data_IF_022092629655
#
_entry.id   IF_022092629655
#
_cell.length_a   1.000
_cell.length_b   1.000
_cell.length_c   1.000
_cell.angle_alpha   90.00
_cell.angle_beta   90.00
_cell.angle_gamma   90.00
#
_symmetry.space_group_name_H-M   'P 1'
#
loop_
_entity.id
_entity.type
_entity.pdbx_description
1 polymer ?
#
# COMPACT_ATOMS: atom_id res chain seq x y z
N UNK A 1 19.22 -7.11 17.66
CA UNK A 1 18.12 -7.75 17.33
C UNK A 1 17.50 -6.87 16.41
N UNK A 2 16.57 -6.90 15.45
CA UNK A 2 16.16 -6.50 14.34
C UNK A 2 14.82 -5.96 14.88
N UNK A 3 14.27 -4.76 14.90
CA UNK A 3 12.77 -4.63 14.40
C UNK A 3 12.61 -2.76 13.76
N UNK A 4 11.71 -3.69 12.29
CA UNK A 4 11.43 -2.78 11.55
C UNK A 4 10.48 -1.53 12.04
N UNK A 5 10.88 -0.14 11.50
CA UNK A 5 9.85 0.66 12.28
C UNK A 5 9.86 1.77 10.69
N UNK A 6 8.32 2.16 10.72
CA UNK A 6 8.52 2.67 9.70
C UNK A 6 9.02 4.23 10.01
N UNK A 7 9.52 5.29 9.04
CA UNK A 7 9.88 6.48 9.17
C UNK A 7 9.18 7.25 9.06
N UNK A 8 8.68 8.21 9.14
CA UNK A 8 8.06 9.14 8.86
C UNK A 8 8.73 10.85 9.52
N UNK A 9 9.53 11.28 8.78
CA UNK A 9 10.25 12.47 9.18
C UNK A 9 9.22 13.87 9.44
N UNK A 10 9.41 14.12 10.55
CA UNK A 10 8.58 15.31 11.42
C UNK A 10 9.28 16.42 12.37
N UNK A 11 10.27 16.80 11.85
CA UNK A 11 10.75 18.42 12.32
C UNK A 11 9.65 19.16 12.86
N UNK A 12 9.49 19.43 14.31
CA UNK A 12 10.13 20.77 14.62
C UNK A 12 9.64 20.93 16.40
N UNK A 13 10.93 21.36 16.33
CA UNK A 13 10.46 21.85 18.64
C UNK A 13 9.57 22.72 18.83
N UNK A 14 9.52 22.48 19.60
CA UNK A 14 8.59 23.20 21.33
C UNK A 14 8.43 24.67 20.91
N UNK A 15 7.24 24.85 21.10
CA UNK A 15 6.82 26.20 21.82
C UNK A 15 5.20 26.00 22.26
N UNK A 16 4.49 26.56 22.97
CA UNK A 16 3.69 26.10 23.99
C UNK A 16 2.29 27.28 23.29
N UNK A 17 1.18 26.54 22.86
CA UNK A 17 0.26 27.31 22.95
C UNK A 17 -1.63 26.40 22.96
N UNK A 18 -2.15 26.27 24.27
CA UNK A 18 -3.27 25.59 24.36
C UNK A 18 -4.34 25.53 23.50
N UNK A 19 -4.37 26.44 21.92
CA UNK A 19 -5.92 26.68 21.60
C UNK A 19 -5.62 26.34 20.11
N UNK A 20 -5.58 25.04 19.56
CA UNK A 20 -5.67 24.83 18.07
C UNK A 20 -6.40 23.33 18.35
N UNK A 21 -7.58 22.89 18.30
CA UNK A 21 -8.76 21.74 18.54
C UNK A 21 -9.27 21.83 17.40
N UNK A 22 -8.66 21.68 16.25
CA UNK A 22 -9.58 21.58 14.40
C UNK A 22 -8.79 21.65 13.60
N UNK A 23 -9.37 20.57 12.48
CA UNK A 23 -8.48 20.45 11.31
C UNK A 23 -7.20 19.33 11.27
N UNK A 24 -8.03 18.52 11.52
CA UNK A 24 -7.10 16.72 11.14
C UNK A 24 -7.60 16.69 9.79
N UNK A 25 -7.02 17.35 8.73
CA UNK A 25 -6.57 17.26 7.22
C UNK A 25 -5.83 16.04 7.18
N UNK A 26 -6.52 15.00 6.51
CA UNK A 26 -5.70 13.68 6.70
C UNK A 26 -4.57 13.69 5.21
N UNK A 27 -3.82 14.65 6.11
CA UNK A 27 -2.52 14.46 5.34
C UNK A 27 -1.43 13.28 5.08
N UNK A 28 -1.87 12.18 3.99
CA UNK A 28 -1.06 10.89 3.43
C UNK A 28 0.23 11.67 3.84
N UNK A 29 0.84 10.64 4.80
CA UNK A 29 2.44 11.66 4.71
C UNK A 29 2.68 10.81 3.31
N UNK A 30 3.59 12.08 2.41
CA UNK A 30 4.59 11.79 1.57
C UNK A 30 5.93 10.58 1.63
N UNK A 31 5.30 9.36 2.06
CA UNK A 31 6.79 8.68 2.62
C UNK A 31 6.67 7.42 1.05
N UNK A 32 7.62 6.65 0.72
CA UNK A 32 8.31 5.95 0.00
C UNK A 32 6.94 4.51 -0.49
N UNK A 33 6.69 4.57 0.96
CA UNK A 33 5.75 3.08 1.00
C UNK A 33 4.10 3.33 0.37
N UNK A 34 3.92 5.24 0.43
CA UNK A 34 2.79 5.89 -0.19
C UNK A 34 2.74 5.89 -1.62
N UNK A 35 4.17 5.92 -2.05
CA UNK A 35 4.36 6.08 -3.49
C UNK A 35 4.37 5.48 -4.07
N UNK A 36 5.19 4.24 -3.82
CA UNK A 36 4.84 2.26 -4.08
C UNK A 36 3.44 2.05 -4.11
N UNK A 37 2.76 2.72 -2.94
CA UNK A 37 0.80 1.86 -3.36
C UNK A 37 0.41 2.81 -4.33
N UNK A 38 0.68 3.70 -4.63
CA UNK A 38 0.59 4.29 -5.93
C UNK A 38 0.78 4.06 -7.45
N UNK A 39 1.80 3.59 -7.35
CA UNK A 39 2.47 3.08 -8.28
C UNK A 39 2.10 1.09 -8.77
N UNK A 40 1.76 0.78 -7.21
CA UNK A 40 1.32 -0.89 -7.34
C UNK A 40 -0.12 -0.82 -7.64
N UNK A 41 -0.77 0.21 -7.17
CA UNK A 41 -2.48 0.45 -7.79
C UNK A 41 -2.81 1.20 -9.08
N UNK A 42 -1.46 1.47 -9.30
CA UNK A 42 -1.81 2.23 -11.28
C UNK A 42 -1.65 0.82 -12.09
N UNK A 43 -0.32 0.05 -11.85
CA UNK A 43 -0.40 -1.40 -12.24
C UNK A 43 -1.10 -2.44 -11.97
N UNK A 44 -2.02 -2.19 -11.38
CA UNK A 44 -3.10 -3.31 -10.88
C UNK A 44 -3.41 -3.78 -12.17
N UNK A 45 -3.96 -3.41 -12.92
CA UNK A 45 -4.24 -4.09 -14.21
C UNK A 45 -3.13 -5.25 -15.08
N UNK A 46 -1.67 -5.40 -14.58
CA UNK A 46 -0.99 -5.89 -15.25
C UNK A 46 -0.25 -7.10 -14.48
N UNK A 47 -0.58 -7.26 -12.83
CA UNK A 47 -0.54 -8.14 -12.15
C UNK A 47 -1.76 -8.75 -11.60
N UNK A 48 -2.94 -8.39 -11.38
CA UNK A 48 -3.91 -8.74 -10.80
C UNK A 48 -4.62 -9.47 -11.93
N UNK A 49 -5.19 -10.85 -12.33
CA UNK A 49 -5.55 -11.79 -13.05
C UNK A 49 -6.37 -12.03 -12.62
N UNK A 50 -7.29 -12.32 -11.79
CA UNK A 50 -8.02 -12.54 -11.33
C UNK A 50 -9.43 -12.41 -12.00
N UNK A 51 -10.21 -13.27 -11.95
CA UNK A 51 -11.59 -13.19 -13.31
C UNK A 51 -12.26 -12.12 -11.89
N UNK A 52 -12.73 -10.89 -12.60
CA UNK A 52 -13.09 -9.85 -11.19
C UNK A 52 -14.58 -10.18 -11.21
N UNK A 53 -15.41 -9.78 -10.24
CA UNK A 53 -16.72 -9.90 -9.82
C UNK A 53 -17.57 -8.97 -10.95
N UNK A 54 -18.57 -9.04 -11.41
CA UNK A 54 -19.73 -8.62 -12.02
C UNK A 54 -19.64 -6.65 -11.56
N UNK A 55 -19.57 -5.98 -11.99
CA UNK A 55 -19.38 -4.71 -12.03
C UNK A 55 -19.63 -4.17 -10.48
N UNK A 56 -18.56 -3.65 -9.55
CA UNK A 56 -19.40 -3.00 -8.51
C UNK A 56 -19.82 -1.67 -8.87
N UNK A 57 -20.79 -1.30 -8.05
CA UNK A 57 -20.80 0.07 -8.38
C UNK A 57 -19.81 1.29 -8.35
N UNK A 58 -19.29 0.84 -7.55
CA UNK A 58 -17.53 2.10 -7.74
C UNK A 58 -17.24 1.73 -9.01
N UNK A 59 -16.62 0.88 -10.04
CA UNK A 59 -16.37 0.07 -10.79
C UNK A 59 -17.14 0.80 -12.12
N UNK A 60 -18.63 0.48 -12.28
CA UNK A 60 -19.29 1.27 -13.11
C UNK A 60 -19.44 2.64 -13.11
N UNK A 61 -19.39 3.24 -11.65
CA UNK A 61 -18.77 4.80 -11.67
C UNK A 61 -17.45 5.62 -12.16
N UNK A 62 -16.62 4.37 -11.98
CA UNK A 62 -15.42 4.95 -12.55
C UNK A 62 -15.31 4.97 -14.22
N UNK A 63 -16.02 3.92 -14.59
CA UNK A 63 -16.19 3.59 -16.15
C UNK A 63 -16.20 4.59 -16.67
N UNK A 64 -17.96 5.58 -15.95
CA UNK A 64 -18.71 6.54 -16.68
C UNK A 64 -17.83 7.78 -16.25
N UNK A 65 -16.67 8.10 -15.30
CA UNK A 65 -15.86 8.91 -15.37
C UNK A 65 -15.01 9.04 -16.39
N UNK A 66 -14.21 7.99 -16.72
CA UNK A 66 -13.29 7.44 -17.57
C UNK A 66 -13.62 8.01 -18.75
N UNK A 67 -15.07 7.21 -18.92
CA UNK A 67 -15.56 8.02 -20.84
C UNK A 67 -16.10 9.13 -20.75
N UNK A 68 -16.43 10.20 -19.32
CA UNK A 68 -17.04 11.27 -19.62
C UNK A 68 -15.28 12.54 -19.57
N UNK A 69 -14.53 11.89 -18.91
CA UNK A 69 -13.21 12.82 -19.08
C UNK A 69 -12.47 12.65 -20.48
N UNK A 70 -12.14 11.43 -21.13
CA UNK A 70 -11.87 11.47 -22.47
C UNK A 70 -12.31 11.69 -23.43
N UNK A 71 -13.89 11.94 -23.37
CA UNK A 71 -14.85 12.43 -24.55
C UNK A 71 -14.51 13.89 -24.38
N UNK A 72 -14.92 14.73 -23.42
CA UNK A 72 -14.16 16.38 -23.30
C UNK A 72 -12.75 16.33 -24.02
N UNK A 73 -11.84 15.52 -23.68
CA UNK A 73 -10.70 15.96 -23.61
C UNK A 73 -10.55 15.42 -25.16
N UNK A 74 -11.06 14.37 -26.40
CA UNK A 74 -11.38 14.32 -27.24
C UNK A 74 -11.82 15.73 -28.54
N UNK A 75 -12.46 16.26 -27.44
CA UNK A 75 -13.57 17.78 -28.03
C UNK A 75 -12.35 18.61 -27.98
N UNK A 76 -11.02 18.61 -27.33
CA UNK A 76 -10.11 19.54 -27.10
C UNK A 76 -10.52 20.51 -26.50
N UNK A 77 -11.25 19.91 -25.22
CA UNK A 77 -11.44 20.57 -23.56
C UNK A 77 -9.93 20.80 -22.83
N UNK A 78 -9.73 21.95 -22.55
CA UNK A 78 -8.57 22.13 -21.19
C UNK A 78 -9.27 21.32 -19.35
N UNK A 79 -8.30 20.83 -19.12
CA UNK A 79 -8.41 19.74 -17.92
C UNK A 79 -9.00 20.67 -16.64
N UNK A 80 -8.93 22.10 -16.73
CA UNK A 80 -10.01 22.57 -15.72
C UNK A 80 -11.59 23.32 -16.07
N UNK A 81 -11.28 23.15 -17.37
CA UNK A 81 -12.85 23.34 -18.14
C UNK A 81 -13.77 21.93 -17.90
N UNK A 82 -12.95 20.68 -18.28
CA UNK A 82 -13.18 19.64 -18.03
C UNK A 82 -14.01 19.13 -16.63
N UNK A 83 -12.77 19.80 -15.42
CA UNK A 83 -13.35 19.85 -14.09
C UNK A 83 -14.71 20.51 -13.46
N UNK A 84 -14.74 22.00 -13.99
CA UNK A 84 -16.05 22.54 -13.89
C UNK A 84 -17.53 22.01 -14.61
N UNK A 85 -17.59 21.41 -15.92
CA UNK A 85 -18.39 20.27 -15.89
C UNK A 85 -19.08 18.97 -15.51
N UNK A 86 -17.90 18.93 -15.52
CA UNK A 86 -18.13 17.54 -14.43
C UNK A 86 -18.39 17.64 -12.94
N UNK A 87 -18.40 19.08 -12.64
CA UNK A 87 -18.19 19.52 -11.24
C UNK A 87 -17.25 17.86 -10.40
N UNK A 88 -15.88 18.02 -10.98
CA UNK A 88 -15.38 17.36 -10.40
C UNK A 88 -13.86 17.82 -9.84
N UNK A 89 -12.94 17.68 -8.88
CA UNK A 89 -12.01 18.05 -8.45
C UNK A 89 -10.75 18.16 -9.68
N UNK A 90 -9.95 18.87 -9.63
CA UNK A 90 -9.10 19.24 -11.02
C UNK A 90 -8.29 17.67 -10.82
N UNK A 91 -7.61 17.73 -9.91
CA UNK A 91 -6.52 16.37 -9.27
C UNK A 91 -7.11 14.56 -9.38
N UNK A 92 -8.90 14.87 -9.46
CA UNK A 92 -10.18 13.61 -10.13
C UNK A 92 -9.34 13.87 -11.42
N UNK A 93 -9.82 14.65 -12.45
CA UNK A 93 -9.66 15.35 -13.72
C UNK A 93 -8.31 15.06 -14.49
N UNK A 94 -7.19 15.19 -13.31
CA UNK A 94 -5.84 15.01 -13.84
C UNK A 94 -5.63 13.38 -14.05
N UNK A 95 -6.08 12.66 -12.70
CA UNK A 95 -5.88 11.08 -12.55
C UNK A 95 -6.74 10.29 -13.56
N UNK A 96 -7.81 10.82 -14.53
CA UNK A 96 -8.74 10.19 -15.23
C UNK A 96 -8.01 10.19 -16.59
N UNK A 97 -7.54 11.33 -16.99
CA UNK A 97 -6.88 11.77 -17.98
C UNK A 97 -5.49 11.17 -18.54
N UNK A 98 -4.85 10.74 -17.46
CA UNK A 98 -3.56 10.10 -17.29
C UNK A 98 -3.85 8.83 -17.73
N UNK A 99 -4.86 8.31 -17.29
CA UNK A 99 -5.03 6.73 -17.65
C UNK A 99 -5.34 6.20 -19.21
N UNK A 100 -4.89 5.38 -19.63
CA UNK A 100 -4.90 5.09 -21.23
C UNK A 100 -5.72 4.40 -21.11
N UNK A 101 -6.18 3.21 -20.06
CA UNK A 101 -7.16 2.37 -19.89
C UNK A 101 -8.40 2.60 -18.88
N UNK A 102 -9.50 2.08 -18.81
CA UNK A 102 -10.21 2.49 -17.77
C UNK A 102 -9.57 1.53 -16.69
N UNK A 103 -9.05 0.36 -17.20
CA UNK A 103 -8.47 -0.63 -16.42
C UNK A 103 -7.61 -0.30 -15.41
N UNK A 104 -6.57 0.82 -15.70
CA UNK A 104 -5.60 1.55 -14.72
C UNK A 104 -6.27 2.27 -13.73
N UNK A 105 -7.74 2.63 -13.67
CA UNK A 105 -8.47 3.34 -12.57
C UNK A 105 -9.34 1.96 -11.66
N UNK A 106 -9.53 1.07 -12.41
CA UNK A 106 -10.08 0.72 -11.73
C UNK A 106 -9.31 -0.16 -10.34
N UNK A 107 -10.12 -0.78 -8.89
CA UNK A 107 -9.46 -1.32 -8.09
C UNK A 107 -9.62 -2.69 -8.08
N UNK A 108 -8.07 -3.46 -7.20
CA UNK A 108 -8.54 -4.59 -7.09
C UNK A 108 -9.51 -5.36 -6.23
N UNK A 109 -10.26 -6.19 -6.53
CA UNK A 109 -11.12 -6.64 -5.55
C UNK A 109 -10.95 -7.21 -4.34
N UNK A 110 -11.37 -6.43 -3.22
CA UNK A 110 -11.34 -6.83 -1.66
C UNK A 110 -11.91 -8.00 -0.89
N UNK A 111 -11.46 -8.75 -1.23
CA UNK A 111 -11.90 -9.85 -0.51
C UNK A 111 -11.52 -10.19 1.39
N UNK A 112 -12.90 -10.23 1.88
CA UNK A 112 -12.72 -10.22 3.54
C UNK A 112 -12.20 -11.68 3.89
N UNK A 113 -12.44 -11.64 5.17
CA UNK A 113 -11.90 -13.27 5.81
C UNK A 113 -13.49 -13.66 5.62
N UNK A 114 -13.17 -15.34 4.93
CA UNK A 114 -14.50 -15.81 5.41
C UNK A 114 -14.68 -17.57 6.10
N UNK A 115 -15.48 -18.48 6.33
CA UNK A 115 -15.04 -19.31 6.41
C UNK A 115 -14.88 -20.42 6.21
N UNK A 116 -14.14 -20.28 4.65
CA UNK A 116 -13.13 -21.25 4.09
C UNK A 116 -11.87 -20.83 4.32
N UNK A 117 -11.44 -19.36 4.58
CA UNK A 117 -9.97 -19.12 5.09
C UNK A 117 -9.07 -19.89 6.16
N UNK A 118 -9.72 -20.90 6.78
CA UNK A 118 -9.42 -22.10 7.99
C UNK A 118 -9.21 -23.26 7.41
N UNK A 119 -9.65 -23.44 6.48
CA UNK A 119 -9.48 -24.71 5.96
C UNK A 119 -8.87 -24.89 4.43
N UNK A 120 -7.99 -23.24 4.11
CA UNK A 120 -7.72 -22.89 2.81
C UNK A 120 -6.53 -23.83 2.27
N UNK A 121 -5.44 -24.63 3.09
CA UNK A 121 -4.55 -24.98 2.74
C UNK A 121 -4.89 -26.97 2.27
N UNK A 122 -6.22 -27.46 2.94
CA UNK A 122 -6.62 -28.33 2.54
C UNK A 122 -7.81 -28.39 1.17
N UNK A 123 -8.29 -27.63 1.26
CA UNK A 123 -9.04 -26.95 -0.46
C UNK A 123 -8.02 -27.11 -1.59
N UNK A 124 -6.88 -25.97 -1.03
CA UNK A 124 -5.70 -26.08 -2.00
C UNK A 124 -4.87 -27.47 -2.60
N UNK A 125 -4.62 -28.65 -1.59
CA UNK A 125 -4.14 -30.01 -1.56
C UNK A 125 -5.04 -30.71 -2.52
N UNK A 126 -6.48 -30.98 -1.94
CA UNK A 126 -7.93 -31.81 -2.60
C UNK A 126 -7.86 -30.85 -4.21
N UNK A 127 -7.84 -29.94 -4.81
CA UNK A 127 -7.46 -29.21 -5.67
C UNK A 127 -6.80 -29.52 -6.48
N UNK A 128 -5.58 -29.57 -6.27
CA UNK A 128 -4.28 -29.85 -6.69
C UNK A 128 -3.98 -31.24 -7.54
N UNK A 129 -4.63 -32.64 -6.22
CA UNK A 129 -4.83 -33.86 -6.77
C UNK A 129 -6.33 -33.62 -7.68
N UNK A 130 -6.83 -33.02 -7.95
CA UNK A 130 -8.45 -33.03 -8.90
C UNK A 130 -9.05 -33.34 -8.30
N UNK A 131 -9.20 -33.58 -7.34
CA UNK A 131 -10.49 -34.21 -6.13
C UNK A 131 -11.47 -32.93 -6.16
N UNK A 132 -12.90 -33.97 -6.40
CA UNK A 132 -14.31 -33.39 -7.22
C UNK A 132 -14.64 -32.50 -5.02
N UNK A 133 -15.58 -31.01 -5.72
CA UNK A 133 -15.77 -30.54 -4.91
C UNK A 133 -16.62 -30.70 -3.55
N UNK A 134 -17.44 -31.58 -4.03
CA UNK A 134 -18.41 -32.12 -2.98
C UNK A 134 -17.37 -33.16 -2.31
N UNK A 135 -16.84 -33.73 -2.71
CA UNK A 135 -15.44 -34.26 -1.43
C UNK A 135 -15.03 -33.54 -0.43
N UNK A 136 -14.38 -32.36 -1.21
CA UNK A 136 -13.47 -30.89 -0.80
C UNK A 136 -14.25 -30.60 0.76
N UNK A 137 -16.27 -30.63 0.36
CA UNK A 137 -16.56 -29.93 0.83
C UNK A 137 -17.39 -31.03 2.77
N UNK A 138 -17.50 -32.28 2.02
CA UNK A 138 -17.44 -33.29 3.05
C UNK A 138 -16.13 -33.16 4.30
N UNK A 139 -14.71 -33.19 3.73
CA UNK A 139 -13.53 -33.14 4.37
C UNK A 139 -13.73 -32.07 5.15
N UNK A 140 -13.72 -30.75 4.90
CA UNK A 140 -13.98 -29.84 5.48
C UNK A 140 -15.03 -29.43 6.62
N UNK A 141 -16.30 -30.07 6.27
CA UNK A 141 -17.54 -30.40 6.85
C UNK A 141 -16.57 -30.92 8.45
N UNK A 142 -15.92 -32.46 8.12
CA UNK A 142 -15.35 -32.93 9.65
C UNK A 142 -14.31 -32.30 10.15
N UNK A 143 -13.72 -31.75 9.37
CA UNK A 143 -12.85 -30.41 10.09
C UNK A 143 -13.53 -28.99 10.97
N UNK A 144 -14.96 -29.27 10.98
CA UNK A 144 -15.37 -28.44 11.63
C UNK A 144 -16.52 -26.95 10.64
N UNK A 145 -15.77 -27.01 9.27
CA UNK A 145 -16.50 -26.30 8.77
C UNK A 145 -17.99 -26.27 8.50
N UNK A 146 -18.35 -24.95 9.06
CA UNK A 146 -20.18 -24.65 9.00
C UNK A 146 -20.67 -23.67 8.13
N UNK A 147 -20.28 -23.28 6.95
CA UNK A 147 -20.25 -22.56 5.78
C UNK A 147 -21.22 -23.41 4.53
N UNK A 148 -21.39 -22.84 3.59
CA UNK A 148 -22.50 -23.65 2.89
C UNK A 148 -21.80 -23.92 1.25
N UNK A 149 -21.99 -25.04 0.71
CA UNK A 149 -21.33 -25.56 -0.48
C UNK A 149 -21.53 -24.40 -1.44
N UNK A 150 -22.37 -23.22 -1.85
CA UNK A 150 -21.93 -22.17 -2.18
C UNK A 150 -20.87 -21.56 -2.26
N UNK A 151 -20.18 -21.27 -0.93
CA UNK A 151 -19.19 -20.25 -0.40
C UNK A 151 -18.18 -21.28 -0.75
N UNK A 152 -17.96 -22.25 -0.22
CA UNK A 152 -16.68 -23.33 -0.95
C UNK A 152 -17.03 -23.10 -2.92
N UNK A 153 -17.90 -23.25 -3.61
CA UNK A 153 -17.75 -23.03 -4.98
C UNK A 153 -17.25 -21.88 -5.62
N UNK A 154 -18.09 -20.95 -4.43
CA UNK A 154 -17.52 -19.07 -5.14
C UNK A 154 -16.02 -19.04 -4.85
N UNK A 155 -15.43 -19.92 -3.61
CA UNK A 155 -14.05 -19.41 -2.66
C UNK A 155 -13.20 -20.40 -3.79
N UNK A 156 -13.63 -20.93 -4.56
CA UNK A 156 -12.64 -22.33 -5.37
C UNK A 156 -12.95 -21.22 -6.94
N UNK A 157 -13.70 -20.52 -7.30
CA UNK A 157 -14.17 -19.80 -8.50
C UNK A 157 -13.54 -18.34 -8.42
N UNK A 158 -13.18 -18.18 -7.15
CA UNK A 158 -12.38 -16.79 -6.69
C UNK A 158 -11.24 -16.98 -6.82
N UNK A 159 -10.61 -17.84 -7.06
CA UNK A 159 -8.76 -18.22 -6.86
C UNK A 159 -8.66 -18.40 -5.37
N UNK A 160 -9.43 -18.50 -4.19
CA UNK A 160 -8.98 -17.95 -3.02
C UNK A 160 -7.92 -19.30 -2.19
N UNK A 161 -8.42 -21.01 -3.44
CA UNK A 161 -7.36 -21.63 -2.54
C UNK A 161 -6.55 -21.73 -2.85
N UNK A 162 -5.73 -21.00 -4.06
CA UNK A 162 -4.58 -20.80 -4.53
C UNK A 162 -3.70 -19.37 -4.04
N UNK A 163 -2.93 -19.28 -3.14
CA UNK A 163 -2.24 -18.35 -2.81
C UNK A 163 -1.11 -17.67 -4.08
N UNK A 164 -1.17 -18.78 -4.78
CA UNK A 164 -0.24 -18.06 -5.83
C UNK A 164 -0.68 -17.60 -6.92
N UNK A 165 -1.93 -17.94 -6.86
CA UNK A 165 -3.52 -17.19 -8.16
C UNK A 165 -3.97 -15.85 -7.39
N UNK A 166 -4.09 -16.02 -6.31
CA UNK A 166 -4.43 -15.13 -5.37
C UNK A 166 -3.69 -13.71 -5.68
N UNK A 167 -3.74 -12.68 -6.56
CA UNK A 167 -3.09 -11.49 -6.58
C UNK A 167 -3.32 -10.42 -5.41
N UNK A 168 -2.00 -10.31 -4.51
CA UNK A 168 -1.76 -9.66 -3.39
C UNK A 168 -2.91 -8.85 -3.24
N UNK A 169 -3.52 -7.45 -2.22
CA UNK A 169 -3.87 -6.30 -2.24
C UNK A 169 -2.98 -5.95 -2.39
N UNK A 170 -2.98 -4.87 -2.90
CA UNK A 170 -1.73 -3.96 -3.20
C UNK A 170 -1.00 -3.28 -1.93
N UNK A 171 -1.24 -3.48 -0.58
CA UNK A 171 -0.71 -3.14 0.46
C UNK A 171 0.17 -4.17 1.02
N UNK A 172 -0.33 -5.36 0.76
CA UNK A 172 0.45 -6.45 0.82
C UNK A 172 1.61 -6.95 -0.10
N UNK A 173 1.18 -6.53 -1.46
CA UNK A 173 2.43 -6.45 -2.97
C UNK A 173 3.11 -5.42 -2.41
N UNK A 174 2.86 -4.15 -1.65
CA UNK A 174 3.86 -3.03 -0.92
C UNK A 174 4.74 -3.53 -0.47
N UNK A 175 4.23 -4.12 0.65
CA UNK A 175 4.95 -4.71 1.94
C UNK A 175 5.69 -5.87 1.70
N UNK A 176 5.56 -6.06 0.58
CA UNK A 176 6.79 -7.43 -0.55
C UNK A 176 7.88 -6.53 -0.72
N UNK A 177 7.28 -5.57 -2.03
CA UNK A 177 8.38 -5.03 -2.25
C UNK A 177 9.17 -3.96 -1.13
N UNK A 178 8.87 -3.83 -0.02
CA UNK A 178 9.63 -2.59 0.67
C UNK A 178 10.46 -3.85 1.52
N UNK A 179 9.92 -5.10 1.33
CA UNK A 179 10.58 -6.18 2.19
C UNK A 179 12.22 -6.43 1.66
N UNK A 180 12.80 -7.29 2.66
CA UNK A 180 14.25 -7.95 2.22
C UNK A 180 13.89 -8.89 1.55
N UNK A 181 14.77 -9.32 0.58
CA UNK A 181 14.43 -10.93 -0.31
C UNK A 181 14.23 -11.88 0.61
N UNK A 182 15.32 -11.95 1.34
CA UNK A 182 15.79 -12.81 2.15
C UNK A 182 14.82 -13.67 3.60
N UNK A 183 14.02 -12.37 4.11
CA UNK A 183 12.43 -12.15 5.00
C UNK A 183 11.48 -12.77 4.50
N UNK A 184 11.37 -13.09 3.09
CA UNK A 184 10.37 -13.10 2.40
C UNK A 184 10.26 -15.21 2.36
N UNK A 185 9.59 -15.87 2.27
CA UNK A 185 9.18 -17.38 2.08
C UNK A 185 9.46 -17.56 0.60
N UNK A 186 9.95 -18.80 0.12
CA UNK A 186 10.40 -19.16 -1.45
C UNK A 186 9.09 -19.59 -1.69
N UNK A 187 7.79 -19.57 -1.43
CA UNK A 187 6.45 -19.40 -2.40
C UNK A 187 6.28 -17.85 -2.64
N UNK A 188 6.98 -17.15 -1.58
CA UNK A 188 6.78 -15.48 -1.56
C UNK A 188 7.53 -14.84 -2.17
N UNK A 189 8.01 -15.24 -2.51
CA UNK A 189 9.48 -14.71 -3.35
C UNK A 189 9.05 -14.58 -4.85
N UNK A 190 9.23 -16.17 -5.11
CA UNK A 190 8.80 -16.71 -6.79
C UNK A 190 7.72 -16.02 -6.50
N UNK A 191 6.71 -15.49 -6.22
CA UNK A 191 5.77 -15.07 -6.84
C UNK A 191 5.19 -13.51 -6.43
N UNK A 192 6.58 -13.17 -5.43
CA UNK A 192 6.45 -11.61 -6.16
C UNK A 192 7.35 -10.90 -7.13
N UNK A 193 8.16 -12.03 -7.65
CA UNK A 193 8.93 -12.35 -9.06
C UNK A 193 7.93 -12.25 -9.85
N UNK A 194 7.24 -13.18 -9.89
CA UNK A 194 6.47 -12.89 -10.95
C UNK A 194 5.24 -11.62 -11.04
N UNK A 195 4.66 -11.23 -10.16
CA UNK A 195 4.31 -9.98 -10.25
C UNK A 195 5.16 -9.19 -10.42
N UNK A 196 6.23 -8.97 -10.30
CA UNK A 196 7.53 -7.70 -10.94
C UNK A 196 7.27 -7.89 -12.37
N UNK A 197 7.69 -9.06 -13.03
CA UNK A 197 7.83 -9.24 -14.24
C UNK A 197 6.80 -9.22 -15.05
N UNK A 198 5.49 -8.84 -14.86
CA UNK A 198 3.85 -8.93 -15.19
C UNK A 198 3.94 -7.41 -16.26
N UNK A 199 4.74 -6.22 -15.70
CA UNK A 199 5.22 -5.23 -16.47
C UNK A 199 6.22 -4.30 -16.40
N UNK A 200 6.82 -3.69 -16.93
CA UNK A 200 8.20 -3.03 -17.07
C UNK A 200 8.29 -1.99 -15.85
N UNK A 201 6.85 -1.22 -15.83
CA UNK A 201 6.73 -0.66 -14.73
C UNK A 201 6.35 -0.97 -13.52
N UNK A 202 6.39 -2.37 -13.27
CA UNK A 202 6.66 -2.79 -11.78
C UNK A 202 7.67 -3.41 -11.74
N UNK A 203 8.54 -3.92 -12.72
CA UNK A 203 10.33 -4.05 -12.84
C UNK A 203 11.14 -2.74 -12.46
N UNK A 204 10.96 -1.62 -13.26
CA UNK A 204 11.37 -0.24 -12.64
C UNK A 204 11.57 -0.07 -11.49
N UNK A 205 9.87 0.14 -10.67
CA UNK A 205 9.72 0.28 -9.39
C UNK A 205 10.03 -0.83 -8.18
N UNK A 206 10.30 -1.96 -8.48
CA UNK A 206 11.30 -2.76 -7.51
C UNK A 206 12.64 -2.27 -7.63
N UNK A 207 13.12 -2.08 -8.53
CA UNK A 207 14.48 -1.08 -8.65
C UNK A 207 14.72 -0.44 -8.25
N UNK A 208 14.02 0.47 -8.44
CA UNK A 208 14.19 2.19 -7.27
C UNK A 208 13.75 1.87 -5.89
N UNK A 209 13.23 0.86 -5.57
CA UNK A 209 13.47 0.67 -4.46
C UNK A 209 14.39 -0.09 -3.67
N UNK A 210 14.75 -0.69 -4.54
CA UNK A 210 16.10 -1.72 -3.93
C UNK A 210 17.58 -1.06 -3.71
N UNK A 211 17.21 -0.04 -4.81
CA UNK A 211 18.00 1.25 -4.77
C UNK A 211 18.62 1.69 -3.61
N UNK A 212 16.92 2.36 -3.30
CA UNK A 212 16.74 3.37 -2.05
C UNK A 212 17.16 2.82 -0.71
N UNK A 213 16.93 1.19 -0.99
CA UNK A 213 17.04 0.42 0.06
C UNK A 213 18.32 0.48 0.67
N UNK A 214 19.11 0.01 -0.38
CA UNK A 214 20.83 0.02 -0.57
C UNK A 214 20.96 1.25 -0.11
N UNK A 215 20.79 2.23 -0.60
CA UNK A 215 21.27 4.08 -0.13
C UNK A 215 21.37 4.00 1.43
N UNK A 216 19.86 3.49 1.86
CA UNK A 216 19.43 3.63 3.33
C UNK A 216 19.79 2.74 4.55
N UNK A 217 20.43 1.52 3.61
CA UNK A 217 21.35 0.31 4.50
C UNK A 217 22.59 0.47 4.81
N UNK A 218 23.07 1.19 3.60
CA UNK A 218 24.80 1.03 3.79
C UNK A 218 25.03 2.53 3.64
N UNK A 219 24.15 3.61 4.04
CA UNK A 219 24.57 4.96 4.63
C UNK A 219 24.95 5.72 3.55
N UNK A 220 24.78 5.64 2.37
CA UNK A 220 25.37 6.50 1.27
C UNK A 220 24.52 7.67 0.66
N UNK A 221 24.22 8.39 1.63
CA UNK A 221 23.58 9.85 1.23
C UNK A 221 23.98 10.29 0.11
N UNK A 222 25.41 10.09 0.27
CA UNK A 222 25.92 11.08 -1.29
C UNK A 222 25.44 10.49 -2.86
N UNK A 223 24.35 9.46 -2.61
CA UNK A 223 24.31 8.65 -4.04
C UNK A 223 22.86 8.95 -4.05
N UNK A 224 22.50 9.83 -3.10
CA UNK A 224 21.07 10.61 -3.06
C UNK A 224 20.54 10.78 -4.29
N UNK A 225 21.25 11.99 -4.70
CA UNK A 225 21.35 13.07 -6.15
C UNK A 225 20.68 12.22 -7.44
N UNK A 226 22.06 11.11 -7.60
CA UNK A 226 21.82 10.50 -8.79
C UNK A 226 20.15 9.30 -8.23
N UNK A 227 20.15 8.65 -7.39
CA UNK A 227 18.74 8.23 -7.60
C UNK A 227 17.73 9.06 -7.45
N UNK A 228 17.32 10.32 -6.73
CA UNK A 228 16.42 11.21 -7.29
C UNK A 228 16.14 11.37 -8.88
N UNK A 229 17.28 11.65 -9.47
CA UNK A 229 17.15 12.05 -11.11
C UNK A 229 16.87 10.83 -12.19
N UNK A 230 17.46 9.52 -11.62
CA UNK A 230 16.58 8.43 -12.42
C UNK A 230 15.29 7.75 -11.97
N UNK A 231 14.86 7.90 -10.98
CA UNK A 231 13.67 7.50 -10.46
C UNK A 231 12.64 8.57 -11.11
N UNK A 232 13.31 10.12 -11.62
CA UNK A 232 12.39 11.18 -12.28
C UNK A 232 12.16 10.49 -13.30
N UNK A 233 12.89 10.38 -13.92
CA UNK A 233 13.26 10.30 -15.67
C UNK A 233 12.16 8.46 -15.79
N UNK A 234 12.34 7.88 -14.96
CA UNK A 234 11.60 6.41 -14.97
C UNK A 234 9.74 6.76 -14.83
N UNK A 235 9.26 7.99 -14.69
CA UNK A 235 8.37 8.46 -14.60
C UNK A 235 7.17 7.55 -13.41
N UNK A 236 7.94 7.16 -12.44
CA UNK A 236 6.57 6.17 -11.63
C UNK A 236 5.36 6.88 -10.84
N UNK A 237 4.56 6.45 -11.28
CA UNK A 237 3.04 6.88 -10.95
C UNK A 237 2.95 7.06 -9.20
N UNK A 238 3.39 8.64 -8.87
CA UNK A 238 2.82 9.00 -7.61
C UNK A 238 3.95 9.03 -6.86
N UNK A 239 5.27 9.16 -7.31
CA UNK A 239 6.51 9.51 -7.25
C UNK A 239 7.04 11.02 -6.73
N UNK A 240 6.34 11.99 -7.54
CA UNK A 240 6.36 13.62 -7.63
C UNK A 240 6.70 13.99 -6.20
N UNK A 241 5.82 13.79 -5.28
CA UNK A 241 5.25 14.24 -4.56
C UNK A 241 6.43 13.88 -3.23
N UNK A 242 7.00 12.28 -3.41
CA UNK A 242 7.73 11.85 -2.56
C UNK A 242 9.55 12.67 -3.09
N UNK A 243 10.04 12.57 -4.10
CA UNK A 243 11.12 13.53 -4.72
C UNK A 243 11.06 14.69 -4.50
N UNK A 244 10.00 15.32 -4.77
CA UNK A 244 10.11 17.10 -4.14
C UNK A 244 10.24 17.08 -2.83
N UNK A 245 9.52 16.35 -1.71
CA UNK A 245 9.63 16.36 -0.36
C UNK A 245 11.62 15.64 -0.08
N UNK A 246 12.09 14.98 -0.51
CA UNK A 246 13.63 14.43 -0.73
C UNK A 246 14.34 15.81 -1.05
N UNK A 247 13.84 16.37 -1.94
CA UNK A 247 14.87 17.56 -2.38
C UNK A 247 14.72 19.17 -1.64
N UNK A 248 13.54 19.34 -0.59
CA UNK A 248 12.83 20.61 -0.46
C UNK A 248 14.24 20.23 1.31
N UNK A 249 14.03 18.73 1.61
CA UNK A 249 14.55 18.69 2.71
C UNK A 249 15.95 18.05 2.93
N UNK A 250 16.53 18.44 1.59
CA UNK A 250 18.31 18.09 0.99
C UNK A 250 19.11 17.99 2.48
N UNK A 251 19.80 18.64 2.85
CA UNK A 251 20.45 18.61 3.77
C UNK A 251 19.93 18.06 5.17
N UNK A 252 18.46 17.76 5.63
CA UNK A 252 18.58 16.67 6.39
C UNK A 252 18.29 15.17 5.83
N UNK A 253 17.90 15.31 4.95
CA UNK A 253 17.84 13.78 4.38
C UNK A 253 18.75 12.68 4.02
N UNK A 254 19.98 14.48 3.14
CA UNK A 254 21.15 13.48 3.05
C UNK A 254 21.82 13.18 4.44
N UNK A 255 21.83 13.78 5.26
CA UNK A 255 22.47 13.51 6.85
C UNK A 255 21.60 12.17 7.33
N UNK A 256 20.78 12.69 7.20
CA UNK A 256 19.88 11.02 7.84
C UNK A 256 20.36 9.95 7.22
N UNK A 257 20.84 9.99 6.01
CA UNK A 257 21.06 8.45 4.87
C UNK A 257 22.35 8.35 5.16
N UNK A 258 23.17 9.32 5.77
CA UNK A 258 24.90 9.36 5.90
C UNK A 258 24.92 9.08 7.77
N UNK A 259 24.37 9.62 8.26
CA UNK A 259 25.29 9.56 9.80
C UNK A 259 24.56 8.13 10.77
N UNK A 260 25.18 7.76 11.22
CA UNK A 260 24.90 6.80 12.24
C UNK A 260 24.16 6.70 13.13
N UNK A 261 23.45 8.37 13.38
CA UNK A 261 22.49 8.61 14.23
C UNK A 261 21.15 8.52 13.59
N UNK A 262 20.03 7.87 14.88
CA UNK A 262 18.74 8.19 13.86
C UNK A 262 17.76 8.58 15.27
N UNK A 263 16.81 9.51 14.85
CA UNK A 263 15.49 9.71 15.97
C UNK A 263 15.00 8.59 16.12
N UNK A 264 14.61 7.55 15.43
CA UNK A 264 13.77 6.54 15.47
C UNK A 264 13.49 5.94 16.43
N UNK A 265 14.56 5.23 17.36
CA UNK A 265 14.50 4.85 18.73
C UNK A 265 13.58 5.97 20.05
N UNK A 266 14.58 7.43 19.89
CA UNK A 266 13.54 8.75 20.71
C UNK A 266 11.93 9.01 19.91
N UNK A 267 11.61 8.59 18.87
CA UNK A 267 10.22 8.92 18.41
C UNK A 267 9.20 7.83 18.58
N UNK A 268 9.78 6.48 19.16
CA UNK A 268 9.07 5.05 18.95
C UNK A 268 8.74 5.73 20.54
N UNK A 269 9.70 5.63 21.33
CA UNK A 269 9.21 6.32 22.64
C UNK A 269 8.31 6.86 23.13
N UNK A 270 8.49 8.74 22.16
CA UNK A 270 7.47 9.53 22.03
C UNK A 270 6.20 9.36 21.84
N UNK A 271 6.23 8.39 20.84
CA UNK A 271 5.24 7.74 20.14
C UNK A 271 4.21 6.76 21.38
N UNK A 272 4.83 6.10 21.85
CA UNK A 272 4.22 5.20 22.50
C UNK A 272 3.62 5.80 24.32
N UNK A 273 4.58 7.14 24.68
CA UNK A 273 4.04 8.48 25.61
C UNK A 273 3.16 9.00 25.20
N UNK A 274 2.75 9.58 23.69
CA UNK A 274 1.76 10.35 23.30
C UNK A 274 0.63 9.06 23.01
N UNK A 275 0.76 7.99 23.07
CA UNK A 275 -0.33 6.85 22.91
C UNK A 275 -1.11 6.68 24.39
N UNK A 276 0.28 7.00 25.54
CA UNK A 276 -0.55 6.52 27.37
C UNK A 276 -1.12 7.72 27.39
N UNK A 277 -0.63 8.89 26.76
CA UNK A 277 -1.30 10.35 27.45
C UNK A 277 -2.66 10.32 26.15
N UNK A 278 -2.96 9.47 25.30
CA UNK A 278 -4.25 9.53 24.95
C UNK A 278 -5.10 8.70 25.57
N UNK A 279 -4.86 7.67 25.74
CA UNK A 279 -5.67 5.91 26.40
C UNK A 279 -6.48 6.84 27.77
N UNK A 280 -5.21 8.00 28.49
CA UNK A 280 -6.02 8.74 29.49
C UNK A 280 -6.72 9.80 29.66
N UNK A 281 -7.34 10.20 28.34
CA UNK A 281 -8.40 11.27 27.47
C UNK A 281 -7.40 12.40 28.18
N UNK A 282 -6.10 12.54 27.96
CA UNK A 282 -5.88 14.14 28.70
C UNK A 282 -5.88 13.96 29.87
N UNK A 283 -6.18 13.25 30.97
CA UNK A 283 -6.03 13.11 32.20
C UNK A 283 -5.25 13.16 33.63
N UNK A 284 -3.93 12.99 32.17
CA UNK A 284 -2.53 12.51 32.62
C UNK A 284 -1.82 13.91 33.92
N UNK A 285 -1.89 13.47 34.81
CA UNK A 285 -1.45 14.55 35.85
C UNK A 285 0.48 13.61 35.70
N UNK A 286 1.73 14.37 35.72
CA UNK A 286 2.92 13.51 35.32
C UNK A 286 2.84 12.69 36.27
N UNK A 287 2.44 12.59 37.94
CA UNK A 287 2.76 11.32 38.65
C UNK A 287 1.89 10.38 37.95
N UNK A 288 0.52 9.88 37.22
CA UNK A 288 -0.29 9.32 36.65
C UNK A 288 0.36 9.09 35.60
N UNK A 289 1.22 9.79 34.71
CA UNK A 289 1.84 9.16 33.28
C UNK A 289 2.87 8.24 33.74
N UNK A 290 3.44 8.86 34.56
CA UNK A 290 5.04 7.77 35.06
C UNK A 290 4.58 6.57 35.99
N UNK A 291 3.10 6.35 36.85
CA UNK A 291 3.02 5.04 36.72
C UNK A 291 2.69 4.42 35.53
N UNK A 292 2.03 4.79 35.12
CA UNK A 292 1.74 4.13 33.83
C UNK A 292 2.60 3.48 32.96
N UNK A 293 3.70 4.48 32.62
CA UNK A 293 5.05 4.35 31.37
C UNK A 293 5.93 3.41 32.52
N UNK A 294 6.06 3.11 33.80
CA UNK A 294 6.67 2.09 34.52
C UNK A 294 5.85 1.03 34.80
N UNK A 295 4.30 0.54 34.76
CA UNK A 295 3.15 -0.66 34.52
C UNK A 295 3.24 -1.31 33.27
N UNK A 296 4.36 -0.36 31.73
CA UNK A 296 3.63 -1.11 30.47
C UNK A 296 5.22 -0.97 29.95
N UNK A 297 5.83 -1.47 30.70
CA UNK A 297 7.59 -1.96 30.76
C UNK A 297 7.61 -3.88 30.41
#
# INVERSE_FOLDING_TARGET
MLSNGHAGFGGRAWETDPEQSGHRAQVRPNNLAAAVEKSVVAYAASWNTLPRKPDSTLDARTRQRFAAVHELRAQGVGLMECARRLGRALNTVKRYARAERVEDLLRPPRYGPCLVDAHRDHVQRRLAEKTPVTRILAEIRDQGYTGSANLLVRYINQGRADPQRLAPSPRRLVSWIMSRPEGLSGPTRRHLDDLIASCPGMTTLATRVREFAAILTGRRGQDLAAWIATTRDDVLPGFDAYLNGLEKDWDATTTGLTLPYSNGPAEGINNKIKMLKRQTYGKASFALLRKRILLDQ
#
